data_IF_630115067210
#
_entry.id   IF_630115067210
#
_cell.length_a   1.000
_cell.length_b   1.000
_cell.length_c   1.000
_cell.angle_alpha   90.00
_cell.angle_beta   90.00
_cell.angle_gamma   90.00
#
_symmetry.space_group_name_H-M   'P 1'
#
loop_
_entity.id
_entity.type
_entity.pdbx_description
1 polymer ?
#
# COMPACT_ATOMS: atom_id res chain seq x y z
N UNK A 1 -6.35 -5.91 -9.73
CA UNK A 1 -6.85 -5.63 -8.50
C UNK A 1 -6.10 -6.37 -7.81
N UNK A 2 -6.12 -5.24 -6.61
CA UNK A 2 -5.78 -5.29 -5.32
C UNK A 2 -5.92 -6.49 -4.60
N UNK A 3 -4.66 -7.41 -4.24
CA UNK A 3 -4.71 -8.39 -3.43
C UNK A 3 -4.05 -8.44 -1.93
N UNK A 4 -4.58 -8.12 -1.33
CA UNK A 4 -3.36 -7.13 0.30
C UNK A 4 -3.62 -7.07 1.00
N UNK A 5 -3.25 -6.84 2.19
CA UNK A 5 -3.70 -6.58 3.54
C UNK A 5 -4.94 -5.05 3.78
N UNK A 6 -5.87 -5.23 4.15
CA UNK A 6 -6.63 -4.19 4.03
C UNK A 6 -5.82 -3.41 5.37
N UNK A 7 -6.35 -1.54 5.30
CA UNK A 7 -5.71 -0.76 6.41
C UNK A 7 -6.20 -1.16 7.32
N UNK A 8 -7.01 -1.55 7.76
CA UNK A 8 -7.22 -2.06 9.33
C UNK A 8 -6.17 -2.87 9.82
N UNK A 9 -5.87 -4.08 9.13
CA UNK A 9 -4.92 -5.07 9.47
C UNK A 9 -3.72 -4.23 9.11
N UNK A 10 -3.32 -3.23 8.82
CA UNK A 10 -2.36 -2.75 8.43
C UNK A 10 -1.95 -1.77 9.44
N UNK A 11 -3.12 -1.09 9.81
CA UNK A 11 -2.80 -0.08 10.87
C UNK A 11 -1.88 -0.44 12.56
N UNK A 12 -2.20 -1.75 13.20
CA UNK A 12 -1.88 -2.71 13.99
C UNK A 12 -0.12 -2.54 13.67
N UNK A 13 0.30 -3.03 12.72
CA UNK A 13 1.62 -3.14 12.21
C UNK A 13 2.63 -1.91 11.75
N UNK A 14 3.71 -1.62 11.99
CA UNK A 14 4.14 -0.73 11.39
C UNK A 14 4.87 -0.42 10.53
N UNK A 15 4.83 0.20 9.71
CA UNK A 15 4.94 1.24 8.38
C UNK A 15 6.23 0.10 7.88
N UNK A 16 7.09 0.09 8.40
CA UNK A 16 8.41 -1.14 7.95
C UNK A 16 8.15 -2.29 7.49
N UNK A 17 6.67 -2.67 7.99
CA UNK A 17 6.61 -4.49 7.72
C UNK A 17 5.72 -3.94 6.53
N UNK A 18 4.92 -2.86 5.89
CA UNK A 18 4.05 -2.80 5.11
C UNK A 18 5.13 -3.37 3.67
N UNK A 19 4.47 -3.85 2.50
CA UNK A 19 5.08 -3.97 1.02
C UNK A 19 4.90 -2.39 0.34
N UNK A 20 5.94 -2.51 -0.29
CA UNK A 20 5.58 -1.42 -1.44
C UNK A 20 4.71 -1.25 -1.95
N UNK A 21 4.20 -2.59 -2.66
CA UNK A 21 2.60 -2.32 -3.36
C UNK A 21 1.50 -2.20 -2.38
N UNK A 22 1.74 -2.25 -1.18
CA UNK A 22 0.76 -1.94 -0.16
C UNK A 22 0.71 -0.77 0.68
N UNK A 23 2.13 -0.07 -0.26
CA UNK A 23 2.18 1.72 0.36
C UNK A 23 1.61 2.24 -0.68
N UNK A 24 1.79 1.68 -1.87
CA UNK A 24 1.38 2.30 -3.69
C UNK A 24 -0.14 2.55 -3.41
N UNK A 25 -0.96 1.65 -3.19
CA UNK A 25 -2.31 0.74 -3.42
C UNK A 25 -2.78 2.12 -2.16
N UNK A 26 -2.50 2.30 -1.06
CA UNK A 26 -3.22 3.07 0.17
C UNK A 26 -2.92 4.25 -0.13
N UNK A 27 -1.67 4.78 -0.87
CA UNK A 27 -1.05 6.26 -1.09
C UNK A 27 -2.17 6.76 -1.87
N UNK A 28 -2.30 5.79 -3.15
CA UNK A 28 -3.21 6.33 -4.31
C UNK A 28 -4.53 6.38 -3.87
N UNK A 29 -5.24 5.30 -3.22
CA UNK A 29 -6.57 5.59 -2.48
C UNK A 29 -7.05 6.61 -1.90
N UNK A 30 -5.85 6.96 -1.03
CA UNK A 30 -5.79 7.86 0.14
C UNK A 30 -5.76 9.18 -0.24
N UNK A 31 -4.79 9.74 -1.42
CA UNK A 31 -5.02 10.87 -2.50
C UNK A 31 -6.22 11.00 -3.09
N UNK A 32 -7.14 10.35 -3.42
CA UNK A 32 -8.53 10.31 -4.10
C UNK A 32 -9.45 10.26 -3.34
N UNK A 33 -9.19 10.42 -2.13
CA UNK A 33 -10.00 10.46 -0.90
C UNK A 33 -9.95 12.10 -0.10
N UNK A 34 -8.04 12.35 -0.36
CA UNK A 34 -7.80 13.26 0.50
C UNK A 34 -8.92 14.19 1.00
N UNK A 35 -9.61 14.65 -0.26
CA UNK A 35 -10.75 15.66 0.69
C UNK A 35 -11.87 15.87 1.52
N UNK A 36 -11.72 14.72 1.77
CA UNK A 36 -12.81 14.27 2.44
C UNK A 36 -12.31 13.50 3.84
N UNK A 37 -10.98 13.11 3.67
CA UNK A 37 -10.15 12.57 5.11
C UNK A 37 -9.79 13.39 6.05
N UNK A 38 -10.17 12.92 7.58
CA UNK A 38 -10.09 13.85 8.60
C UNK A 38 -8.67 13.73 8.74
N UNK A 39 -8.36 14.54 9.73
CA UNK A 39 -6.70 15.22 10.84
C UNK A 39 -6.34 13.28 10.81
N UNK A 40 -7.00 12.47 11.50
CA UNK A 40 -6.22 10.95 11.14
C UNK A 40 -5.69 10.42 10.02
N UNK A 41 -7.00 10.94 9.11
CA UNK A 41 -6.67 10.07 7.89
C UNK A 41 -5.65 10.74 6.71
N UNK A 42 -5.35 11.89 6.94
CA UNK A 42 -3.98 13.23 6.75
C UNK A 42 -2.90 12.61 7.25
N UNK A 43 -3.04 12.50 8.49
CA UNK A 43 -1.71 11.47 9.37
C UNK A 43 -1.17 10.35 8.58
N UNK A 44 -2.05 9.41 8.72
CA UNK A 44 -1.67 8.26 7.87
C UNK A 44 -0.79 8.59 6.24
N UNK A 45 -1.61 9.30 5.89
CA UNK A 45 -1.25 9.62 4.27
C UNK A 45 0.18 10.13 4.27
N UNK A 46 0.24 10.82 5.24
CA UNK A 46 1.55 11.76 5.48
C UNK A 46 3.30 10.71 5.61
N UNK A 47 2.51 9.99 6.96
CA UNK A 47 3.35 8.59 7.27
C UNK A 47 3.60 7.62 6.16
N UNK A 48 2.92 7.07 5.47
CA UNK A 48 3.19 6.43 3.85
C UNK A 48 3.68 7.23 2.93
N UNK A 49 3.58 8.39 2.85
CA UNK A 49 4.41 8.73 2.12
C UNK A 49 6.25 9.17 2.52
N UNK A 50 6.27 9.20 3.81
CA UNK A 50 7.39 9.29 4.80
C UNK A 50 8.28 8.24 4.52
N UNK A 51 7.38 6.99 4.98
CA UNK A 51 8.12 5.73 4.22
C UNK A 51 8.39 5.51 3.07
N UNK A 52 7.45 5.80 1.93
CA UNK A 52 7.76 5.44 0.81
C UNK A 52 9.28 6.56 0.32
N UNK A 53 9.27 7.58 0.81
CA UNK A 53 10.40 8.57 0.74
C UNK A 53 11.98 7.65 1.18
N UNK A 54 11.31 6.98 2.88
CA UNK A 54 12.52 6.50 3.56
C UNK A 54 13.52 5.34 2.19
N UNK A 55 12.29 4.50 1.90
CA UNK A 55 12.62 3.69 0.87
C UNK A 55 13.14 4.08 -0.73
N UNK A 56 13.31 5.50 -0.67
CA UNK A 56 13.72 5.49 -2.25
C UNK A 56 12.99 5.81 -2.90
N UNK A 57 12.04 5.90 -2.45
CA UNK A 57 10.28 5.73 -3.32
C UNK A 57 9.51 4.56 -4.22
N UNK A 58 9.24 4.35 -5.62
CA UNK A 58 9.09 3.39 -6.06
C UNK A 58 9.38 2.92 -7.11
N UNK A 59 9.83 1.53 -6.87
CA UNK A 59 10.74 0.99 -7.77
C UNK A 59 9.39 0.63 -9.16
N UNK A 60 10.33 1.52 -10.01
CA UNK A 60 10.25 1.35 -11.27
C UNK A 60 9.93 -0.49 -11.63
N UNK A 61 8.75 -0.37 -11.42
CA UNK A 61 8.15 -2.10 -12.15
C UNK A 61 7.92 -2.07 -13.55
N UNK A 62 9.18 -1.75 -14.45
CA UNK A 62 8.86 -2.62 -15.50
C UNK A 62 8.53 -3.39 -15.76
N UNK A 63 7.37 -3.87 -16.46
CA UNK A 63 6.24 -4.88 -15.75
C UNK A 63 6.73 -6.54 -16.13
N UNK A 64 7.09 -6.53 -15.40
CA UNK A 64 7.08 -8.50 -14.89
C UNK A 64 5.53 -8.87 -14.28
N UNK A 65 5.12 -8.40 -15.06
CA UNK A 65 3.46 -9.33 -14.50
C UNK A 65 3.20 -10.84 -15.16
N UNK A 66 4.24 -11.46 -15.07
CA UNK A 66 4.22 -12.53 -15.40
C UNK A 66 4.70 -13.73 -14.17
N UNK A 67 3.79 -14.11 -13.17
CA UNK A 67 4.04 -15.45 -12.60
C UNK A 67 3.39 -15.41 -11.09
N UNK A 68 2.78 -14.92 -10.80
CA UNK A 68 1.70 -15.19 -9.90
C UNK A 68 0.67 -15.79 -10.54
N UNK A 69 0.88 -17.52 -10.59
CA UNK A 69 -0.07 -18.77 -10.62
C UNK A 69 -1.00 -18.56 -9.81
N UNK A 70 -2.11 -18.43 -10.31
CA UNK A 70 -3.21 -18.94 -9.00
C UNK A 70 -3.24 -20.28 -8.91
N UNK A 71 -2.80 -20.62 -8.01
CA UNK A 71 -2.72 -22.28 -7.51
C UNK A 71 -3.93 -22.57 -6.67
N UNK A 72 -5.50 -22.12 -7.23
CA UNK A 72 -6.52 -22.58 -6.16
C UNK A 72 -6.23 -23.85 -5.57
N UNK A 73 -5.91 -24.08 -4.53
CA UNK A 73 -6.18 -24.96 -3.47
C UNK A 73 -7.62 -25.51 -3.42
N UNK A 74 -7.71 -26.20 -3.94
CA UNK A 74 -9.26 -26.88 -3.35
C UNK A 74 -9.05 -27.97 -2.81
N UNK A 75 -9.57 -28.75 -1.43
CA UNK A 75 -9.37 -29.76 -0.76
C UNK A 75 -11.19 -30.36 -1.36
#
# INVERSE_FOLDING_TARGET
>A
MYVGRTLEELQDLSYNKWTIEELAYHQTTMTHLQACLNDRGQHVLAKIAAEIDARGGFPHYCGDYDGHGTTVHYD
#
